data_IF_475492747168
#
_entry.id   IF_475492747168
#
_cell.length_a   1.000
_cell.length_b   1.000
_cell.length_c   1.000
_cell.angle_alpha   90.00
_cell.angle_beta   90.00
_cell.angle_gamma   90.00
#
_symmetry.space_group_name_H-M   'P 1'
#
loop_
_entity.id
_entity.type
_entity.pdbx_description
1 polymer ?
#
# COMPACT_ATOMS: atom_id res chain seq x y z
N UNK A 1 -30.24 3.89 -25.58
CA UNK A 1 -28.93 3.74 -25.63
C UNK A 1 -27.60 3.98 -24.43
N UNK A 2 -27.80 3.10 -23.88
CA UNK A 2 -26.76 2.69 -23.07
C UNK A 2 -25.25 3.19 -23.55
N UNK A 3 -24.83 4.14 -22.83
CA UNK A 3 -23.67 4.34 -22.76
C UNK A 3 -22.48 3.98 -21.75
N UNK A 4 -22.18 2.27 -22.20
CA UNK A 4 -21.31 1.82 -21.57
C UNK A 4 -20.04 2.36 -21.72
N UNK A 5 -19.55 3.18 -20.56
CA UNK A 5 -18.79 4.11 -20.87
C UNK A 5 -17.35 2.88 -20.48
N UNK A 6 -17.00 2.37 -21.23
CA UNK A 6 -15.21 1.76 -21.25
C UNK A 6 -14.56 2.26 -19.99
N UNK A 7 -14.36 1.65 -19.34
CA UNK A 7 -13.34 1.95 -18.01
C UNK A 7 -12.16 2.20 -18.72
N UNK A 8 -11.45 3.52 -19.22
CA UNK A 8 -10.23 3.46 -19.91
C UNK A 8 -9.53 3.96 -18.93
N UNK A 9 -8.37 3.14 -18.97
CA UNK A 9 -7.47 2.90 -17.91
C UNK A 9 -6.07 4.30 -18.17
N UNK A 10 -6.19 5.12 -17.27
CA UNK A 10 -5.51 6.55 -17.35
C UNK A 10 -3.76 6.02 -17.38
N UNK A 11 -3.46 6.80 -17.77
CA UNK A 11 -2.00 6.40 -17.77
C UNK A 11 -1.39 7.14 -16.54
N UNK A 12 0.14 6.80 -16.85
CA UNK A 12 0.46 7.56 -15.02
C UNK A 12 0.17 9.00 -14.82
N UNK A 13 0.68 10.16 -16.01
CA UNK A 13 0.62 11.13 -15.80
C UNK A 13 -0.53 11.68 -15.53
N UNK A 14 -2.32 11.25 -16.29
CA UNK A 14 -3.49 11.56 -15.96
C UNK A 14 -3.66 10.78 -14.52
N UNK A 15 -3.31 9.27 -14.37
CA UNK A 15 -3.96 9.05 -13.02
C UNK A 15 -3.24 9.95 -11.62
N UNK A 16 -1.96 9.92 -12.09
CA UNK A 16 -1.26 11.38 -10.89
C UNK A 16 -2.02 12.60 -10.87
N UNK A 17 -2.33 13.08 -11.69
CA UNK A 17 -3.05 14.65 -11.97
C UNK A 17 -4.63 14.44 -11.27
N UNK A 18 -5.27 13.21 -12.07
CA UNK A 18 -6.72 12.76 -11.69
C UNK A 18 -6.76 12.29 -9.78
N UNK A 19 -5.45 11.69 -9.03
CA UNK A 19 -5.89 11.63 -7.99
C UNK A 19 -5.99 12.40 -7.10
N UNK A 20 -7.47 12.19 -6.30
CA UNK A 20 -7.30 13.19 -4.71
C UNK A 20 -7.36 12.73 -3.44
N UNK A 21 -6.96 12.99 -2.54
CA UNK A 21 -7.60 12.87 -1.14
C UNK A 21 -9.21 12.49 -1.06
N UNK A 22 -10.02 11.92 -1.32
CA UNK A 22 -11.25 11.68 -1.41
C UNK A 22 -11.98 11.05 0.05
N UNK A 23 -12.85 11.30 0.70
CA UNK A 23 -13.26 10.89 2.08
C UNK A 23 -14.59 10.65 2.26
N UNK A 24 -15.41 10.94 0.68
CA UNK A 24 -16.90 10.87 0.58
C UNK A 24 -16.58 9.66 -0.34
N UNK A 25 -17.72 8.46 -0.05
CA UNK A 25 -17.51 7.32 -0.91
C UNK A 25 -18.53 7.30 -1.35
N UNK A 26 -19.31 6.70 -2.65
CA UNK A 26 -21.10 5.94 -2.94
C UNK A 26 -20.61 4.76 -2.06
N UNK A 27 -21.41 4.23 -1.90
CA UNK A 27 -21.87 2.69 -0.90
C UNK A 27 -21.75 1.60 -1.75
N UNK A 28 -21.21 1.75 -3.54
CA UNK A 28 -20.94 0.73 -4.16
C UNK A 28 -19.57 -0.32 -3.51
N UNK A 29 -20.07 -1.41 -3.42
CA UNK A 29 -18.73 -2.70 -3.05
C UNK A 29 -17.68 -2.46 -4.53
N UNK A 30 -16.59 -2.31 -4.11
CA UNK A 30 -15.71 -2.52 -5.05
C UNK A 30 -15.57 -3.96 -5.37
N UNK A 31 -15.75 -4.38 -6.35
CA UNK A 31 -15.59 -5.92 -7.17
C UNK A 31 -13.85 -6.05 -6.49
N UNK A 32 -14.23 -7.92 -6.62
CA UNK A 32 -12.63 -8.53 -6.45
C UNK A 32 -12.11 -8.27 -7.26
N UNK A 33 -12.34 -8.97 -8.50
CA UNK A 33 -11.61 -7.94 -9.59
C UNK A 33 -10.86 -7.26 -9.99
N UNK A 34 -11.55 -6.09 -9.35
CA UNK A 34 -10.84 -4.58 -9.86
C UNK A 34 -10.00 -4.74 -8.85
N UNK A 35 -10.06 -5.12 -7.32
CA UNK A 35 -9.11 -5.06 -6.51
C UNK A 35 -7.69 -5.93 -6.87
N UNK A 36 -8.15 -7.28 -7.43
CA UNK A 36 -7.01 -8.20 -8.08
C UNK A 36 -6.27 -7.48 -9.28
N UNK A 37 -7.20 -6.78 -10.19
CA UNK A 37 -6.33 -5.63 -11.48
C UNK A 37 -5.40 -4.91 -10.72
N UNK A 38 -5.42 -4.25 -9.72
CA UNK A 38 -4.83 -3.36 -9.07
C UNK A 38 -3.59 -3.83 -8.41
N UNK A 39 -3.44 -4.78 -7.85
CA UNK A 39 -3.01 -5.32 -6.84
C UNK A 39 -1.71 -6.34 -8.32
N UNK A 40 -2.46 -5.94 -9.16
CA UNK A 40 -1.46 -6.89 -9.96
C UNK A 40 -0.69 -6.03 -10.92
N UNK A 41 -0.84 -4.85 -10.60
CA UNK A 41 0.28 -3.38 -10.49
C UNK A 41 1.05 -3.06 -9.45
N UNK A 42 0.15 -3.55 -8.52
CA UNK A 42 1.47 -2.77 -7.00
C UNK A 42 2.35 -3.64 -7.07
N UNK A 43 1.98 -5.17 -7.11
CA UNK A 43 3.04 -6.19 -7.06
C UNK A 43 4.55 -6.11 -7.85
N UNK A 44 4.51 -4.96 -8.99
CA UNK A 44 5.59 -4.78 -9.71
C UNK A 44 6.38 -3.69 -9.21
N UNK A 45 6.07 -3.60 -7.87
CA UNK A 45 6.48 -2.22 -7.45
C UNK A 45 7.95 -2.41 -6.69
N UNK A 46 8.80 -2.06 -7.27
CA UNK A 46 10.57 -2.01 -7.00
C UNK A 46 10.63 -2.01 -5.46
N UNK A 47 11.82 -2.72 -4.90
CA UNK A 47 12.14 -2.40 -3.41
C UNK A 47 13.34 -2.97 -3.49
N UNK A 48 14.78 -2.55 -2.35
CA UNK A 48 15.83 -2.49 -2.43
C UNK A 48 15.75 -3.88 -2.02
N UNK A 49 16.98 -5.09 -2.71
CA UNK A 49 17.39 -6.43 -2.59
C UNK A 49 16.24 -7.35 -3.32
N UNK A 50 14.86 -6.63 -3.83
CA UNK A 50 13.55 -7.07 -4.14
C UNK A 50 12.92 -7.65 -3.02
N UNK A 51 13.13 -7.31 -1.52
CA UNK A 51 12.64 -7.65 -0.74
C UNK A 51 11.25 -7.90 -0.30
N UNK A 52 10.34 -7.17 -1.38
CA UNK A 52 9.02 -7.17 -1.01
C UNK A 52 8.26 -6.87 0.07
N UNK A 53 8.39 -6.37 1.12
CA UNK A 53 7.97 -6.75 2.68
C UNK A 53 6.61 -6.42 2.84
N UNK A 54 6.07 -5.84 1.77
CA UNK A 54 4.43 -5.41 1.89
C UNK A 54 3.55 -6.57 1.87
N UNK A 55 2.68 -6.10 2.92
CA UNK A 55 1.61 -7.21 2.60
C UNK A 55 0.35 -6.42 2.93
N UNK A 56 -0.86 -6.95 2.38
CA UNK A 56 -2.39 -6.17 2.21
C UNK A 56 -3.52 -7.00 2.77
N UNK A 57 -4.18 -5.81 3.97
CA UNK A 57 -5.46 -6.91 4.38
C UNK A 57 -6.55 -5.86 3.61
N UNK A 58 -7.28 -6.54 2.30
CA UNK A 58 -8.83 -5.38 2.23
C UNK A 58 -9.64 -5.83 3.11
N UNK A 59 -10.05 -5.01 4.09
CA UNK A 59 -11.29 -5.13 4.68
C UNK A 59 -12.53 -4.31 4.40
N UNK A 60 -13.73 -5.48 4.65
CA UNK A 60 -15.10 -4.90 4.13
C UNK A 60 -15.94 -5.19 5.04
N UNK A 61 -16.28 -5.83 5.50
CA UNK A 61 -16.85 -6.22 6.81
C UNK A 61 -17.09 -4.77 7.37
N UNK A 62 -18.20 -4.33 7.63
CA UNK A 62 -18.81 -3.55 8.65
C UNK A 62 -17.89 -3.39 9.95
N UNK A 63 -17.86 -4.32 10.74
CA UNK A 63 -17.84 -4.48 12.16
C UNK A 63 -16.43 -4.22 12.31
N UNK A 64 -15.58 -5.05 11.11
CA UNK A 64 -14.16 -4.53 11.45
C UNK A 64 -13.89 -3.11 10.79
N UNK A 65 -14.47 -2.41 10.09
CA UNK A 65 -14.20 -1.11 9.91
C UNK A 65 -14.50 -0.30 10.78
N UNK A 66 -15.70 -0.93 11.58
CA UNK A 66 -15.78 0.17 12.66
C UNK A 66 -14.71 0.27 13.77
N UNK A 67 -14.18 -1.01 14.04
CA UNK A 67 -13.18 -1.55 15.15
C UNK A 67 -11.73 -0.70 14.40
N UNK A 68 -11.69 -0.45 13.22
CA UNK A 68 -10.62 0.28 12.69
C UNK A 68 -11.00 1.50 12.52
N UNK A 69 -11.97 2.47 12.05
CA UNK A 69 -12.23 3.09 12.77
C UNK A 69 -12.14 3.48 13.97
N UNK A 70 -12.18 3.07 15.19
CA UNK A 70 -11.88 3.18 16.12
C UNK A 70 -10.31 3.84 16.40
N UNK A 71 -9.54 2.58 16.15
CA UNK A 71 -8.65 2.38 16.19
C UNK A 71 -7.47 3.78 15.28
N UNK A 72 -8.11 4.47 14.65
CA UNK A 72 -7.87 5.38 12.94
C UNK A 72 -8.70 6.97 13.69
N UNK A 73 -8.71 6.82 14.92
CA UNK A 73 -8.94 8.32 15.73
C UNK A 73 -10.47 8.89 14.94
N UNK A 74 -11.27 7.84 14.71
CA UNK A 74 -12.78 8.19 14.30
C UNK A 74 -12.58 8.54 12.72
N UNK A 75 -11.19 8.88 12.05
CA UNK A 75 -11.94 9.11 10.63
C UNK A 75 -12.75 8.63 10.00
N UNK A 76 -13.68 9.06 9.81
CA UNK A 76 -15.25 9.14 8.88
C UNK A 76 -14.99 8.38 7.60
N UNK A 77 -13.92 8.05 6.87
CA UNK A 77 -13.58 7.73 5.40
C UNK A 77 -13.48 6.10 6.05
N UNK A 78 -12.41 6.00 6.95
CA UNK A 78 -12.36 4.10 6.97
C UNK A 78 -13.30 3.82 7.48
N UNK A 79 -14.63 4.33 8.13
CA UNK A 79 -16.15 3.33 8.33
C UNK A 79 -16.74 3.95 6.99
N UNK A 80 -16.96 4.97 6.56
CA UNK A 80 -17.97 5.32 5.24
C UNK A 80 -17.22 5.04 3.73
N UNK A 81 -16.08 4.31 3.54
CA UNK A 81 -15.34 3.84 2.53
C UNK A 81 -16.48 2.41 2.04
N UNK A 82 -16.55 1.66 0.63
CA UNK A 82 -16.65 0.27 0.69
C UNK A 82 -15.83 -0.55 1.40
N UNK A 83 -14.49 -0.44 0.72
CA UNK A 83 -13.01 -0.70 1.80
C UNK A 83 -12.36 -0.31 1.70
N UNK A 84 -11.08 -0.69 3.32
CA UNK A 84 -10.18 -0.03 3.61
C UNK A 84 -8.97 -1.21 3.48
N UNK A 85 -8.00 -0.79 2.70
CA UNK A 85 -6.71 -1.38 2.62
C UNK A 85 -6.01 -0.82 3.56
N UNK A 86 -5.03 -1.94 4.20
CA UNK A 86 -4.12 -1.79 5.20
C UNK A 86 -3.17 -2.74 4.80
N UNK A 87 -1.82 -2.01 4.37
CA UNK A 87 -0.88 -1.37 4.39
C UNK A 87 0.14 -2.27 5.12
N UNK A 88 0.65 -3.43 5.29
CA UNK A 88 1.77 -3.43 6.72
C UNK A 88 2.91 -4.37 5.72
N UNK A 89 4.02 -4.24 6.26
CA UNK A 89 5.39 -4.96 5.72
C UNK A 89 6.20 -5.43 7.12
N UNK A 90 7.05 -6.98 6.56
CA UNK A 90 6.89 -7.94 7.47
C UNK A 90 8.43 -8.33 7.11
N UNK A 91 8.99 -7.50 7.88
CA UNK A 91 10.74 -7.84 7.42
C UNK A 91 11.13 -9.50 7.94
N UNK A 92 10.28 -9.66 9.07
CA UNK A 92 10.68 -11.24 9.84
C UNK A 92 10.30 -12.17 8.67
N UNK A 93 9.19 -12.13 8.03
CA UNK A 93 8.58 -12.87 7.04
C UNK A 93 9.65 -13.53 5.75
N UNK A 94 10.27 -11.74 5.20
CA UNK A 94 11.38 -12.12 4.73
C UNK A 94 12.76 -12.82 5.01
N UNK A 95 13.09 -12.40 6.38
CA UNK A 95 14.83 -12.99 6.49
C UNK A 95 14.17 -14.50 6.92
N UNK A 96 13.06 -15.22 7.40
CA UNK A 96 12.78 -16.41 7.25
C UNK A 96 13.02 -17.01 5.25
N UNK A 97 11.73 -16.25 4.69
CA UNK A 97 12.27 -16.53 3.34
C UNK A 97 12.92 -16.12 2.76
N UNK A 98 13.85 -15.81 2.89
CA UNK A 98 15.04 -15.04 2.18
C UNK A 98 15.52 -15.24 0.36
N UNK A 99 15.54 -16.79 0.48
CA UNK A 99 15.64 -17.29 -1.00
C UNK A 99 14.47 -16.99 -1.91
N UNK A 100 13.17 -16.40 -1.23
CA UNK A 100 12.11 -15.86 -2.49
C UNK A 100 12.29 -14.70 -3.35
N UNK A 101 13.00 -13.99 -2.27
CA UNK A 101 13.67 -12.82 -2.96
C UNK A 101 14.95 -12.76 -3.92
N UNK A 102 15.85 -13.71 -4.24
CA UNK A 102 16.78 -14.19 -5.08
C UNK A 102 16.55 -14.74 -6.54
N UNK A 103 16.51 -13.61 -7.42
CA UNK A 103 16.16 -13.67 -8.65
C UNK A 103 16.75 -15.32 -9.07
N UNK A 104 15.52 -16.35 -9.63
CA UNK A 104 15.94 -17.50 -9.91
C UNK A 104 16.87 -17.67 -11.48
N UNK A 105 17.09 -16.74 -12.42
CA UNK A 105 18.17 -16.50 -13.00
C UNK A 105 19.62 -16.28 -12.38
N UNK A 106 19.69 -16.21 -11.74
CA UNK A 106 21.30 -16.06 -10.71
C UNK A 106 21.80 -17.94 -10.35
N UNK A 107 22.67 -18.52 -10.31
CA UNK A 107 23.49 -19.67 -10.44
C UNK A 107 23.06 -20.18 -9.03
N UNK A 108 22.80 -21.32 -9.04
CA UNK A 108 22.31 -21.64 -7.23
C UNK A 108 23.03 -21.40 -6.56
N UNK A 109 24.64 -21.50 -6.46
CA UNK A 109 25.61 -21.31 -5.42
C UNK A 109 25.93 -19.76 -4.94
N UNK A 110 25.25 -18.96 -6.22
CA UNK A 110 25.70 -17.62 -5.85
C UNK A 110 24.10 -17.23 -5.31
N UNK A 111 23.00 -17.51 -5.51
CA UNK A 111 21.89 -17.03 -4.86
C UNK A 111 21.73 -17.59 -3.39
N UNK A 112 22.32 -18.93 -2.74
CA UNK A 112 22.83 -19.45 -1.37
C UNK A 112 23.72 -18.73 -1.23
N UNK A 113 24.65 -17.96 -1.54
CA UNK A 113 25.84 -17.24 -0.96
C UNK A 113 24.90 -15.66 -0.92
N UNK A 114 24.73 -15.40 -1.38
CA UNK A 114 23.51 -14.17 -1.12
C UNK A 114 22.35 -13.94 -0.41
N UNK A 115 22.08 -15.09 -0.07
CA UNK A 115 20.70 -15.33 0.63
C UNK A 115 21.39 -15.11 2.45
N UNK A 116 22.79 -16.25 2.43
CA UNK A 116 23.61 -16.09 3.41
C UNK A 116 24.25 -14.89 3.81
N UNK A 117 24.43 -13.94 3.37
CA UNK A 117 25.31 -12.59 3.32
C UNK A 117 24.14 -11.92 3.55
N UNK A 118 22.65 -11.75 3.05
CA UNK A 118 21.62 -10.79 3.50
C UNK A 118 21.38 -11.32 5.05
N UNK A 119 21.28 -12.71 5.27
CA UNK A 119 20.77 -13.20 6.87
C UNK A 119 21.76 -12.21 7.35
N UNK A 120 23.00 -12.49 7.31
CA UNK A 120 23.90 -12.22 8.14
C UNK A 120 24.20 -10.63 8.51
N UNK A 121 23.79 -9.79 7.16
CA UNK A 121 23.52 -8.20 7.60
C UNK A 121 22.57 -7.73 8.37
N UNK A 122 21.69 -8.44 8.36
CA UNK A 122 20.02 -8.28 8.98
C UNK A 122 20.05 -8.65 10.57
N UNK A 123 21.10 -9.98 10.57
CA UNK A 123 20.70 -10.26 11.90
C UNK A 123 21.60 -9.28 13.11
N UNK A 124 21.85 -8.73 12.55
CA UNK A 124 22.35 -7.61 13.23
C UNK A 124 21.90 -6.31 13.80
N UNK A 125 20.54 -6.49 13.15
CA UNK A 125 19.26 -5.33 13.44
C UNK A 125 18.58 -5.91 14.36
N UNK A 126 17.56 -4.54 15.09
CA UNK A 126 16.62 -5.22 16.15
C UNK A 126 15.52 -5.28 15.12
N UNK A 127 14.27 -6.20 15.48
CA UNK A 127 13.32 -5.98 14.89
C UNK A 127 12.80 -4.40 14.56
N UNK A 128 13.03 -3.36 15.26
CA UNK A 128 12.40 -2.22 15.19
C UNK A 128 13.06 -1.82 14.08
N UNK A 129 14.59 -1.95 14.15
CA UNK A 129 15.47 -1.28 12.89
C UNK A 129 14.63 -1.66 11.24
N UNK A 130 14.49 -3.13 12.04
CA UNK A 130 13.91 -4.13 10.21
C UNK A 130 12.67 -3.57 9.88
N UNK A 131 11.51 -3.28 10.77
CA UNK A 131 10.61 -2.88 10.43
C UNK A 131 10.24 -1.73 9.82
N UNK A 132 11.25 -0.64 10.58
CA UNK A 132 11.45 0.83 10.07
C UNK A 132 11.74 1.26 8.65
N UNK A 133 12.91 0.54 8.36
CA UNK A 133 13.65 0.42 7.12
C UNK A 133 12.57 -0.86 5.82
N UNK A 134 11.60 -1.10 6.31
CA UNK A 134 10.94 -2.30 5.69
C UNK A 134 9.49 -1.06 5.01
N UNK A 135 9.09 -0.53 6.34
CA UNK A 135 8.26 0.39 6.28
C UNK A 135 8.44 1.74 4.64
N UNK A 136 9.92 1.75 4.85
CA UNK A 136 9.91 2.15 3.49
C UNK A 136 10.31 1.74 2.47
N UNK A 137 10.39 0.93 2.30
CA UNK A 137 9.78 0.18 1.10
C UNK A 137 8.30 0.10 0.60
N UNK A 138 7.82 -0.24 1.70
CA UNK A 138 6.32 -0.36 1.44
C UNK A 138 5.17 0.94 1.16
N UNK A 139 6.07 2.30 1.57
CA UNK A 139 5.93 3.39 0.81
C UNK A 139 6.30 3.79 -0.77
N UNK A 140 6.84 3.14 -1.08
CA UNK A 140 7.15 2.83 -2.92
C UNK A 140 5.75 1.50 -3.26
N UNK A 141 5.50 0.65 -2.63
CA UNK A 141 4.05 -0.39 -2.91
C UNK A 141 2.43 0.79 -2.67
N UNK A 142 2.83 1.76 -1.49
CA UNK A 142 1.81 2.65 -1.17
C UNK A 142 1.69 3.37 -2.34
N UNK A 143 2.72 4.55 -3.42
CA UNK A 143 3.11 4.75 -4.72
C UNK A 143 1.87 4.33 -5.47
N UNK A 144 2.44 3.15 -5.76
CA UNK A 144 1.87 2.30 -6.51
C UNK A 144 0.73 1.68 -6.69
N UNK A 145 0.05 1.48 -5.22
CA UNK A 145 -1.53 1.07 -5.08
C UNK A 145 -2.19 2.63 -5.63
N UNK A 146 -1.97 3.78 -4.96
CA UNK A 146 -2.59 4.67 -5.34
C UNK A 146 -2.95 5.26 -6.46
N UNK A 147 -1.62 5.49 -7.48
CA UNK A 147 -1.57 5.65 -9.10
C UNK A 147 -2.38 4.33 -9.18
N UNK A 148 -2.65 2.63 -9.15
CA UNK A 148 -3.27 2.20 -10.21
C UNK A 148 -4.58 2.12 -9.55
N UNK A 149 -4.33 2.60 -8.46
CA UNK A 149 -6.28 2.69 -8.01
C UNK A 149 -7.25 3.81 -8.91
N UNK A 150 -6.34 4.70 -8.94
CA UNK A 150 -6.45 6.03 -9.60
C UNK A 150 -6.75 5.79 -11.27
N UNK A 151 -5.98 5.13 -11.74
CA UNK A 151 -5.80 4.46 -13.48
C UNK A 151 -7.15 3.83 -13.10
N UNK A 152 -7.90 3.28 -12.25
CA UNK A 152 -8.54 1.87 -12.42
C UNK A 152 -10.13 2.59 -12.35
N UNK A 153 -9.99 4.17 -11.63
CA UNK A 153 -11.10 4.92 -11.49
C UNK A 153 -11.83 5.31 -10.23
N UNK A 154 -10.76 4.59 -9.20
CA UNK A 154 -11.03 4.28 -7.59
C UNK A 154 -10.74 5.85 -7.17
N UNK A 155 -11.47 6.49 -6.28
CA UNK A 155 -10.75 7.35 -5.57
C UNK A 155 -10.22 6.85 -4.14
N UNK A 156 -9.26 7.34 -3.22
CA UNK A 156 -8.52 6.65 -1.99
C UNK A 156 -8.51 8.17 -1.38
N UNK A 157 -8.15 7.33 -0.13
CA UNK A 157 -7.62 8.09 1.14
C UNK A 157 -6.27 7.89 1.62
N UNK A 158 -5.46 7.92 1.52
CA UNK A 158 -4.18 7.43 2.47
C UNK A 158 -3.82 7.93 3.80
N UNK A 159 -4.08 7.06 4.49
CA UNK A 159 -4.17 7.97 6.43
C UNK A 159 -2.84 7.56 7.13
N UNK A 160 -2.51 8.11 7.85
CA UNK A 160 -1.26 8.31 9.04
C UNK A 160 -1.77 7.85 10.23
N UNK A 161 -3.03 8.87 10.49
CA UNK A 161 -3.47 9.16 11.81
C UNK A 161 -4.61 8.30 12.40
N UNK A 162 -3.74 6.71 12.92
CA UNK A 162 -3.72 5.41 13.67
C UNK A 162 -3.10 4.90 14.57
N UNK A 163 -3.84 4.60 15.64
CA UNK A 163 -2.64 3.72 16.86
C UNK A 163 -2.93 2.16 15.42
N UNK A 164 -1.26 1.98 15.33
CA UNK A 164 -1.06 0.79 14.89
C UNK A 164 -0.78 -0.43 15.50
N UNK A 165 -0.62 0.14 16.51
CA UNK A 165 -1.39 -1.63 18.39
C UNK A 165 -2.35 -1.97 18.10
N UNK A 166 -3.59 -0.70 18.59
CA UNK A 166 -4.78 -1.25 18.18
C UNK A 166 -5.52 -1.76 16.64
N UNK A 167 -4.74 -0.99 15.47
CA UNK A 167 -5.09 -1.97 13.89
C UNK A 167 -4.14 -3.29 14.41
N UNK A 168 -2.85 -3.27 14.63
CA UNK A 168 -3.02 -5.08 14.87
C UNK A 168 -3.77 -6.04 15.24
N UNK A 169 -4.22 -5.40 16.66
CA UNK A 169 -5.31 -6.32 17.27
C UNK A 169 -6.49 -6.33 16.94
N UNK A 170 -7.00 -5.26 16.22
CA UNK A 170 -8.16 -5.76 15.41
C UNK A 170 -8.01 -6.47 14.46
N UNK A 171 -7.04 -6.68 13.77
CA UNK A 171 -6.96 -7.39 12.11
C UNK A 171 -6.15 -8.58 12.44
N UNK A 172 -5.16 -8.99 14.13
CA UNK A 172 -4.76 -10.60 14.38
C UNK A 172 -3.72 -9.88 14.16
N UNK A 173 -2.83 -8.98 13.53
CA UNK A 173 -1.59 -8.72 12.76
C UNK A 173 -0.44 -9.36 13.57
N UNK A 174 0.40 -9.83 13.41
CA UNK A 174 2.12 -10.20 14.50
C UNK A 174 2.00 -8.49 15.27
N UNK A 175 2.96 -9.00 16.27
CA UNK A 175 3.18 -7.53 16.62
C UNK A 175 4.25 -6.85 16.19
N UNK A 176 5.58 -7.55 15.96
CA UNK A 176 6.64 -6.94 15.05
C UNK A 176 6.16 -6.37 14.22
N UNK A 177 5.00 -6.18 12.74
CA UNK A 177 5.18 -5.77 11.89
C UNK A 177 5.15 -3.99 11.91
N UNK A 178 5.40 -3.66 10.62
CA UNK A 178 4.97 -2.02 10.64
C UNK A 178 3.63 -2.08 10.03
N UNK A 179 2.80 -0.73 10.09
CA UNK A 179 1.98 -0.50 9.25
C UNK A 179 1.90 0.82 8.77
N UNK A 180 2.77 0.80 7.15
CA UNK A 180 2.68 2.74 6.94
C UNK A 180 1.79 3.03 6.77
N UNK A 181 0.31 2.54 6.11
CA UNK A 181 -0.97 3.65 5.93
C UNK A 181 -2.06 2.42 5.64
N UNK A 182 -3.11 2.74 5.96
CA UNK A 182 -4.20 2.98 5.92
C UNK A 182 -4.90 3.42 4.59
N UNK A 183 -5.64 2.68 3.63
CA UNK A 183 -6.01 3.11 2.75
C UNK A 183 -7.49 3.05 2.25
N UNK A 184 -8.62 4.21 2.56
CA UNK A 184 -9.77 4.34 2.30
C UNK A 184 -10.01 4.01 0.85
N UNK A 185 -10.61 2.97 -0.10
CA UNK A 185 -10.75 2.93 -1.38
C UNK A 185 -12.14 2.79 -1.87
N UNK A 186 -13.01 3.26 -3.04
CA UNK A 186 -14.12 3.29 -3.30
C UNK A 186 -14.55 4.53 -4.82
N UNK A 187 -15.67 4.52 -5.27
CA UNK A 187 -16.07 4.98 -5.99
C UNK A 187 -16.28 6.28 -5.19
N UNK A 188 -15.86 7.90 -5.77
CA UNK A 188 -15.68 8.95 -5.08
C UNK A 188 -17.42 9.47 -5.14
N UNK A 189 -17.40 10.37 -4.13
CA UNK A 189 -18.76 10.81 -4.17
C UNK A 189 -18.57 12.73 -3.42
N UNK A 190 -17.34 12.81 -3.67
CA UNK A 190 -16.88 13.64 -3.95
C UNK A 190 -15.69 14.17 -4.88
N UNK A 191 -15.17 15.78 -5.17
CA UNK A 191 -13.99 15.58 -5.88
C UNK A 191 -12.90 15.44 -5.14
N UNK A 192 -12.68 16.13 -3.76
CA UNK A 192 -11.52 16.26 -3.15
C UNK A 192 -11.10 17.88 -3.16
N UNK A 193 -9.85 17.86 -2.90
CA UNK A 193 -8.83 19.24 -2.82
C UNK A 193 -7.87 18.69 -4.18
N UNK A 194 -8.22 20.24 -4.92
CA UNK A 194 -7.03 20.23 -6.10
C UNK A 194 -5.68 20.30 -5.26
N UNK A 195 -4.72 19.60 -6.26
CA UNK A 195 -3.79 19.60 -5.67
C UNK A 195 -2.84 21.03 -5.27
N UNK A 196 -2.67 20.95 -4.47
CA UNK A 196 -0.86 22.30 -4.39
C UNK A 196 0.22 21.45 -3.98
N UNK A 197 1.22 21.97 -4.58
CA UNK A 197 2.82 21.31 -4.95
C UNK A 197 3.11 22.45 -4.79
N UNK A 198 4.92 22.11 -4.28
CA UNK A 198 5.76 22.57 -4.80
C UNK A 198 5.97 22.61 -6.45
N UNK A 199 6.57 23.80 -6.81
CA UNK A 199 7.20 23.98 -7.89
C UNK A 199 8.23 23.04 -8.30
N UNK A 200 8.68 22.77 -9.66
CA UNK A 200 9.82 21.58 -9.74
C UNK A 200 11.16 22.04 -9.55
N UNK A 201 11.30 23.21 -9.91
CA UNK A 201 12.59 23.78 -9.44
C UNK A 201 12.78 24.13 -7.68
N UNK A 202 11.78 23.67 -6.73
CA UNK A 202 12.13 23.85 -5.42
C UNK A 202 12.43 22.13 -4.99
N UNK A 203 12.35 20.91 -5.88
CA UNK A 203 12.76 20.08 -5.95
C UNK A 203 13.57 19.51 -6.85
N UNK A 204 14.26 19.83 -7.49
CA UNK A 204 15.23 19.42 -8.57
C UNK A 204 16.36 20.35 -8.64
N UNK A 205 17.38 19.66 -8.43
CA UNK A 205 18.38 20.77 -9.02
C UNK A 205 19.86 19.99 -9.86
N UNK A 206 19.69 21.09 -11.01
CA UNK A 206 20.23 20.01 -12.45
C UNK A 206 21.92 20.86 -11.63
N UNK A 207 23.13 19.74 -11.73
CA UNK A 207 24.32 20.34 -11.71
C UNK A 207 25.19 19.63 -12.86
#
# INVERSE_FOLDING_TARGET
MSFETENQVLDVASAAAARRSVRVYRQEPVPREDLDRIFETVRLAPSAFNVQPWRFVVVTDPDLKQALGAAANGQKQVTGAPAVIVLYTDMKDVLDNVDDIMHPGIPAEKRAAGAAGFRASWAKKSDAEREQWGAGQGYIALGYLLLAASSSGYATSAMLGFDPAKVKEVLGLPSHVAIPALVAIGRGDEEGFTHHRHPVERLVTYR
#
